data_IF_674928835593
#
_entry.id   IF_674928835593
#
_cell.length_a   1.000
_cell.length_b   1.000
_cell.length_c   1.000
_cell.angle_alpha   90.00
_cell.angle_beta   90.00
_cell.angle_gamma   90.00
#
_symmetry.space_group_name_H-M   'P 1'
#
loop_
_entity.id
_entity.type
_entity.pdbx_description
1 polymer ?
#
# COMPACT_ATOMS: atom_id res chain seq x y z
N UNK A 1 -6.71 16.82 -1.05
CA UNK A 1 -6.06 16.69 -0.02
C UNK A 1 -4.92 15.86 -0.22
N UNK A 2 -3.90 16.89 0.01
CA UNK A 2 -2.13 16.69 -0.04
C UNK A 2 -1.82 15.95 1.15
N UNK A 3 -1.79 15.03 1.29
CA UNK A 3 -1.22 14.50 2.37
C UNK A 3 0.46 14.53 2.55
N UNK A 4 1.02 15.37 3.70
CA UNK A 4 2.10 15.25 3.82
C UNK A 4 2.96 13.85 4.57
N UNK A 5 3.43 13.22 3.58
CA UNK A 5 3.82 11.85 3.69
C UNK A 5 5.64 12.40 4.62
N UNK A 6 5.72 11.06 5.87
CA UNK A 6 7.06 11.71 6.30
C UNK A 6 7.58 9.89 6.67
N UNK A 7 8.74 9.88 6.71
CA UNK A 7 9.75 8.68 6.87
C UNK A 7 9.03 8.03 8.21
N UNK A 8 9.17 6.36 8.37
CA UNK A 8 8.01 5.80 9.32
C UNK A 8 6.70 5.69 8.92
N UNK A 9 6.43 6.34 8.13
CA UNK A 9 4.98 6.42 7.56
C UNK A 9 4.23 4.90 6.90
N UNK A 10 3.27 4.23 7.16
CA UNK A 10 2.72 3.21 6.67
C UNK A 10 1.90 3.68 5.29
N UNK A 11 2.11 3.05 4.39
CA UNK A 11 0.75 3.66 2.96
C UNK A 11 1.01 2.10 1.96
N UNK A 12 -0.22 2.30 1.67
CA UNK A 12 -0.28 1.51 0.31
C UNK A 12 0.02 1.67 -0.93
N UNK A 13 0.12 0.93 -1.48
CA UNK A 13 0.85 1.34 -3.22
C UNK A 13 0.38 1.08 -4.31
N UNK A 14 -0.55 1.71 -5.31
CA UNK A 14 -1.30 1.31 -6.22
C UNK A 14 -0.70 0.27 -7.04
N UNK A 15 -1.14 -1.00 -7.48
CA UNK A 15 -0.73 -1.71 -8.75
C UNK A 15 -1.04 -1.63 -9.94
N UNK A 16 -2.20 -0.96 -9.96
CA UNK A 16 -2.79 -0.13 -11.29
C UNK A 16 -2.15 -0.28 -12.60
N UNK A 17 -1.15 0.69 -12.14
CA UNK A 17 -0.32 0.65 -12.69
C UNK A 17 1.41 -0.07 -12.86
N UNK A 18 1.36 -1.34 -12.47
CA UNK A 18 2.35 -2.10 -12.48
C UNK A 18 2.30 -3.11 -14.05
N UNK A 19 2.58 -2.56 -14.61
CA UNK A 19 2.67 -3.31 -16.05
C UNK A 19 3.41 -4.63 -16.50
N UNK A 20 3.72 -4.76 -15.31
CA UNK A 20 4.79 -6.30 -14.79
C UNK A 20 4.43 -6.95 -14.36
N UNK A 21 2.98 -7.56 -13.24
CA UNK A 21 2.74 -7.99 -12.35
C UNK A 21 2.09 -9.24 -13.25
N UNK A 22 2.35 -10.63 -12.96
CA UNK A 22 2.06 -11.43 -13.99
C UNK A 22 0.07 -11.73 -13.03
N UNK A 23 -0.24 -10.85 -12.42
CA UNK A 23 -1.24 -11.41 -11.92
C UNK A 23 -2.21 -10.78 -13.18
N UNK A 24 -3.52 -11.36 -13.28
CA UNK A 24 -4.98 -11.04 -14.32
C UNK A 24 -5.33 -10.12 -13.34
N UNK A 25 -5.91 -9.20 -14.53
CA UNK A 25 -6.05 -7.54 -13.83
C UNK A 25 -7.33 -7.41 -13.18
N UNK A 26 -8.16 -8.78 -13.38
CA UNK A 26 -9.61 -8.94 -12.75
C UNK A 26 -9.18 -9.31 -10.59
N UNK A 27 -8.33 -9.77 -10.55
CA UNK A 27 -7.70 -10.40 -9.13
C UNK A 27 -6.56 -9.38 -8.75
N UNK A 28 -6.18 -8.19 -8.99
CA UNK A 28 -5.28 -7.04 -8.79
C UNK A 28 -5.96 -6.07 -7.29
N UNK A 29 -5.61 -6.58 -6.46
CA UNK A 29 -5.70 -5.36 -5.11
C UNK A 29 -5.26 -4.22 -5.67
N UNK A 30 -6.05 -3.42 -5.73
CA UNK A 30 -6.60 -1.55 -6.17
C UNK A 30 -4.69 -1.57 -5.65
N UNK A 31 -4.58 -1.95 -4.43
CA UNK A 31 -3.40 -1.33 -3.48
C UNK A 31 -2.74 -2.68 -2.65
N UNK A 32 -1.45 -2.54 -2.73
CA UNK A 32 -0.42 -3.36 -2.24
C UNK A 32 0.02 -3.05 -0.41
N UNK A 33 0.49 -3.38 0.70
CA UNK A 33 0.98 -3.29 1.75
C UNK A 33 0.25 -3.88 2.84
N UNK A 34 0.41 -2.73 4.38
CA UNK A 34 1.13 -2.04 4.30
C UNK A 34 2.68 -2.13 4.16
N UNK A 35 3.17 -0.68 3.40
CA UNK A 35 4.73 -0.69 3.62
C UNK A 35 5.14 0.74 4.00
N UNK A 36 6.35 0.77 4.61
CA UNK A 36 6.67 1.87 5.39
C UNK A 36 7.52 2.63 4.82
N UNK A 37 7.44 4.15 4.46
CA UNK A 37 8.18 4.81 3.86
C UNK A 37 9.38 4.75 4.50
N UNK A 38 10.67 4.77 3.86
CA UNK A 38 11.81 4.56 4.15
C UNK A 38 12.92 5.99 3.64
N UNK A 39 12.02 7.13 2.99
CA UNK A 39 13.26 8.03 2.40
C UNK A 39 11.69 8.54 1.83
N UNK A 40 11.77 10.08 1.83
CA UNK A 40 11.30 11.11 0.39
C UNK A 40 11.86 11.76 -0.25
N UNK A 41 11.60 11.67 -1.27
CA UNK A 41 12.18 12.25 -2.72
C UNK A 41 11.29 13.49 -2.96
N UNK A 42 11.86 14.82 -2.65
CA UNK A 42 10.82 15.89 -2.62
C UNK A 42 9.73 15.74 -2.72
N UNK A 43 8.85 16.18 -3.02
CA UNK A 43 7.42 16.43 -3.05
C UNK A 43 6.90 14.58 -4.01
N UNK A 44 7.33 14.26 -4.72
CA UNK A 44 6.96 13.71 -5.87
C UNK A 44 6.79 12.35 -6.21
N UNK A 45 7.75 11.69 -4.87
CA UNK A 45 8.32 10.31 -4.59
C UNK A 45 8.49 10.03 -3.26
N UNK A 46 8.20 8.67 -2.92
CA UNK A 46 8.29 8.23 -1.86
C UNK A 46 8.81 6.60 -1.99
N UNK A 47 10.03 6.45 -1.19
CA UNK A 47 10.37 4.94 -1.10
C UNK A 47 9.97 4.00 0.20
N UNK A 48 9.62 3.07 -0.31
CA UNK A 48 9.11 2.11 0.56
C UNK A 48 10.15 0.84 0.93
N UNK A 49 9.67 0.42 2.23
CA UNK A 49 10.80 -0.70 2.28
C UNK A 49 9.65 -1.89 1.82
N UNK A 50 9.79 -2.55 0.54
CA UNK A 50 9.45 -3.79 0.04
C UNK A 50 9.83 -5.11 1.11
N UNK A 51 8.48 -5.95 0.87
CA UNK A 51 9.02 -7.07 1.26
C UNK A 51 10.09 -8.18 0.47
N UNK A 52 10.46 -9.35 0.84
CA UNK A 52 11.48 -9.91 -0.06
C UNK A 52 10.64 -10.30 -1.18
N UNK A 53 9.58 -10.82 -1.24
CA UNK A 53 8.45 -10.95 -2.48
C UNK A 53 8.85 -9.54 -3.90
N UNK A 54 8.77 -8.64 -3.11
CA UNK A 54 8.70 -7.35 -3.99
C UNK A 54 10.30 -6.82 -4.25
N UNK A 55 11.20 -7.23 -3.69
CA UNK A 55 12.92 -7.26 -4.11
C UNK A 55 12.81 -6.69 -5.53
N UNK A 56 12.56 -7.26 -5.82
CA UNK A 56 12.43 -7.24 -7.72
C UNK A 56 12.40 -6.02 -8.81
N UNK A 57 11.51 -5.25 -7.36
CA UNK A 57 10.38 -4.35 -7.97
C UNK A 57 11.17 -3.16 -7.71
N UNK A 58 10.84 -1.84 -8.17
CA UNK A 58 11.44 -0.45 -7.70
C UNK A 58 10.46 -0.13 -6.63
N UNK A 59 11.44 0.27 -5.65
CA UNK A 59 11.22 0.35 -3.94
C UNK A 59 10.42 2.19 -4.15
N UNK A 60 10.39 2.54 -5.18
CA UNK A 60 10.49 4.24 -5.84
C UNK A 60 9.13 4.33 -5.98
N UNK A 61 7.90 4.88 -5.54
CA UNK A 61 6.64 5.38 -5.88
C UNK A 61 6.19 6.83 -6.08
N UNK A 62 5.44 7.11 -7.18
CA UNK A 62 5.05 8.26 -7.14
C UNK A 62 4.06 8.74 -6.31
N UNK A 63 3.78 10.04 -5.46
CA UNK A 63 3.38 10.30 -4.35
C UNK A 63 1.23 10.22 -5.13
N UNK A 64 0.85 10.29 -6.40
CA UNK A 64 -0.23 9.79 -7.07
C UNK A 64 -0.24 8.05 -6.76
N UNK A 65 0.66 7.41 -6.77
CA UNK A 65 0.37 5.80 -6.55
C UNK A 65 0.66 5.56 -5.03
N UNK A 66 0.21 6.42 -4.08
CA UNK A 66 0.67 5.92 -2.42
C UNK A 66 -0.98 6.59 -1.79
N UNK A 67 -1.21 5.49 -0.94
CA UNK A 67 -2.15 6.58 0.21
C UNK A 67 -2.16 6.10 1.15
N UNK A 68 -2.18 7.09 2.35
CA UNK A 68 -2.23 6.25 3.46
C UNK A 68 -2.76 5.43 3.88
N UNK A 69 -1.85 5.00 4.86
CA UNK A 69 -2.61 3.66 5.45
C UNK A 69 -3.26 4.03 7.04
N UNK A 70 -4.29 4.06 7.00
CA UNK A 70 -5.09 4.30 8.52
C UNK A 70 -5.17 2.70 8.98
N UNK A 71 -4.90 2.68 9.90
CA UNK A 71 -4.98 1.19 10.36
C UNK A 71 -6.79 1.53 11.04
N UNK A 72 -7.70 1.57 10.23
CA UNK A 72 -8.66 1.09 10.65
C UNK A 72 -8.77 -0.04 11.70
N UNK A 73 -8.77 0.70 13.11
CA UNK A 73 -9.42 -0.72 13.73
C UNK A 73 -10.34 -1.71 13.33
N UNK A 74 -10.14 -3.00 13.03
CA UNK A 74 -10.83 -3.64 12.27
C UNK A 74 -12.57 -3.67 12.99
N UNK A 75 -13.69 -3.73 11.82
CA UNK A 75 -14.63 -3.90 12.64
C UNK A 75 -15.00 -5.47 13.04
N UNK A 76 -14.65 -5.87 14.32
CA UNK A 76 -14.50 -6.85 14.84
C UNK A 76 -16.04 -7.28 13.89
N UNK A 77 -15.73 -8.32 13.00
CA UNK A 77 -16.50 -9.13 13.18
C UNK A 77 -17.35 -10.25 13.84
N UNK A 78 -18.24 -9.50 14.80
CA UNK A 78 -18.73 -10.39 16.13
C UNK A 78 -19.51 -11.50 15.02
N UNK A 79 -18.75 -12.55 14.96
CA UNK A 79 -19.51 -13.84 14.32
C UNK A 79 -20.53 -13.94 15.38
N UNK A 80 -21.92 -13.11 15.14
CA UNK A 80 -23.15 -13.80 15.79
C UNK A 80 -23.20 -14.71 15.22
N UNK A 81 -22.63 -15.96 16.26
CA UNK A 81 -23.39 -16.78 16.15
C UNK A 81 -24.49 -17.10 16.61
N UNK A 82 -25.92 -16.62 16.50
CA UNK A 82 -26.98 -17.11 16.33
C UNK A 82 -27.37 -18.44 16.50
N UNK A 83 -27.23 -19.37 17.52
CA UNK A 83 -27.60 -20.42 18.51
C UNK A 83 -28.94 -20.72 17.72
N UNK A 84 -28.64 -22.44 17.13
CA UNK A 84 -30.18 -23.04 16.90
C UNK A 84 -30.69 -23.75 17.88
#
# INVERSE_FOLDING_TARGET
MEHDFKEGDQVLVSTLNFHNLKVPKKMRDSFLGPFIIIKLIGKIAVEVKLTEEFSRKPPVFPVSFVKPYFQTEKPEHKHDSQIP
#
